data_IF_870377456555
#
_entry.id   IF_870377456555
#
_cell.length_a   1.000
_cell.length_b   1.000
_cell.length_c   1.000
_cell.angle_alpha   90.00
_cell.angle_beta   90.00
_cell.angle_gamma   90.00
#
_symmetry.space_group_name_H-M   'P 1'
#
loop_
_entity.id
_entity.type
_entity.pdbx_description
1 polymer ?
#
# COMPACT_ATOMS: atom_id res chain seq x y z
N UNK A 1 -2.13 31.49 11.42
CA UNK A 1 -2.87 31.40 10.17
C UNK A 1 -2.09 29.55 9.58
N UNK A 2 -2.68 28.87 9.83
CA UNK A 2 -2.36 27.55 9.57
C UNK A 2 -2.95 27.36 8.20
N UNK A 3 -1.42 27.45 7.40
CA UNK A 3 -1.71 26.57 6.03
C UNK A 3 -0.46 25.67 5.85
N UNK A 4 0.15 25.16 6.58
CA UNK A 4 1.02 24.10 6.52
C UNK A 4 0.63 22.92 6.61
N UNK A 5 0.29 21.84 5.39
CA UNK A 5 0.36 20.50 5.88
C UNK A 5 1.28 19.96 4.57
N UNK A 6 2.41 19.53 5.25
CA UNK A 6 2.76 18.18 4.75
C UNK A 6 1.84 16.87 4.83
N UNK A 7 1.96 16.67 3.80
CA UNK A 7 0.90 15.50 3.78
C UNK A 7 1.00 14.17 4.33
N UNK A 8 2.83 14.08 4.90
CA UNK A 8 3.15 12.75 6.11
C UNK A 8 2.95 13.12 7.21
N UNK A 9 2.84 13.90 7.64
CA UNK A 9 2.22 14.22 9.29
C UNK A 9 0.79 14.42 9.78
N UNK A 10 -0.19 15.03 8.90
CA UNK A 10 -1.57 15.45 9.05
C UNK A 10 -2.63 14.81 8.40
N UNK A 11 -2.83 13.29 8.64
CA UNK A 11 -4.21 12.38 8.59
C UNK A 11 -5.43 13.01 9.61
N UNK A 12 -5.56 13.91 9.10
CA UNK A 12 -7.26 14.07 9.51
C UNK A 12 -8.13 15.30 8.19
N UNK A 13 -8.90 14.85 8.06
CA UNK A 13 -10.58 15.83 7.89
C UNK A 13 -10.86 14.34 7.30
N UNK A 14 -11.04 13.00 7.35
CA UNK A 14 -11.82 11.88 7.09
C UNK A 14 -12.27 11.86 8.53
N UNK A 15 -13.68 11.44 8.90
CA UNK A 15 -14.08 11.07 10.41
C UNK A 15 -12.65 9.62 10.66
N UNK A 16 -11.91 10.23 11.46
CA UNK A 16 -11.79 8.98 12.17
C UNK A 16 -12.20 7.46 12.62
N UNK A 17 -11.83 6.48 11.65
CA UNK A 17 -13.07 5.33 11.67
C UNK A 17 -12.76 4.90 13.34
N UNK A 18 -11.61 5.11 13.88
CA UNK A 18 -11.57 5.11 15.35
C UNK A 18 -11.89 5.86 16.39
N UNK A 19 -12.99 5.36 17.19
CA UNK A 19 -13.50 6.03 18.12
C UNK A 19 -12.54 6.87 19.27
N UNK A 20 -13.33 7.51 20.29
CA UNK A 20 -12.60 8.26 21.60
C UNK A 20 -11.84 7.88 21.93
N UNK A 21 -11.32 6.13 21.81
CA UNK A 21 -10.17 5.06 22.27
C UNK A 21 -8.51 5.87 22.06
N UNK A 22 -8.68 7.14 21.08
CA UNK A 22 -7.15 7.27 20.94
C UNK A 22 -6.25 6.39 20.19
N UNK A 23 -7.26 5.71 20.03
CA UNK A 23 -5.60 4.03 19.55
C UNK A 23 -6.02 4.53 17.96
N UNK A 24 -4.59 4.53 17.24
CA UNK A 24 -4.40 4.68 15.72
C UNK A 24 -4.02 3.17 15.30
N UNK A 25 -3.99 2.71 13.90
CA UNK A 25 -3.89 1.55 13.27
C UNK A 25 -2.63 1.75 12.94
N UNK A 26 -1.99 0.44 13.29
CA UNK A 26 -0.52 0.34 12.73
C UNK A 26 -0.48 0.22 11.02
N UNK A 27 0.76 0.42 10.90
CA UNK A 27 1.24 0.49 9.06
C UNK A 27 0.36 -0.69 8.47
N UNK A 28 0.60 -2.15 9.02
CA UNK A 28 0.10 -2.92 8.11
C UNK A 28 -1.78 -2.91 7.93
N UNK A 29 -2.19 -2.71 9.50
CA UNK A 29 -3.92 -1.95 9.21
C UNK A 29 -4.05 -1.29 8.47
N UNK A 30 -3.53 -0.16 8.54
CA UNK A 30 -3.51 0.84 7.40
C UNK A 30 -3.44 0.62 5.95
N UNK A 31 -2.60 -0.06 5.32
CA UNK A 31 -2.58 -0.63 3.98
C UNK A 31 -3.91 -1.36 4.18
N UNK A 32 -4.73 -2.03 4.81
CA UNK A 32 -5.55 -2.73 4.58
C UNK A 32 -6.87 -1.85 4.22
N UNK A 33 -6.95 -0.72 5.11
CA UNK A 33 -7.96 0.22 5.56
C UNK A 33 -8.23 1.30 3.78
N UNK A 34 -6.96 1.58 3.64
CA UNK A 34 -6.69 2.04 2.35
C UNK A 34 -7.39 1.54 1.12
N UNK A 35 -7.08 0.12 1.33
CA UNK A 35 -7.47 -0.77 0.47
C UNK A 35 -8.66 -0.74 0.53
N UNK A 36 -9.74 -1.03 1.04
CA UNK A 36 -11.02 -0.85 0.78
C UNK A 36 -12.00 0.42 0.95
N UNK A 37 -10.78 1.46 1.46
CA UNK A 37 -11.24 2.61 1.00
C UNK A 37 -11.48 3.13 -0.52
N UNK A 38 -10.31 2.67 -0.80
CA UNK A 38 -9.72 2.82 -2.63
C UNK A 38 -10.57 2.16 -3.17
N UNK A 39 -11.20 0.75 -2.81
CA UNK A 39 -11.80 -0.15 -3.80
C UNK A 39 -13.67 0.37 -3.83
N UNK A 40 -13.71 1.09 -2.78
CA UNK A 40 -15.16 1.79 -2.74
C UNK A 40 -15.24 2.99 -3.50
N UNK A 41 -13.99 4.32 -3.61
CA UNK A 41 -13.67 5.66 -3.64
C UNK A 41 -13.95 4.63 -5.70
N UNK A 42 -13.42 3.65 -5.90
CA UNK A 42 -13.55 3.26 -8.14
C UNK A 42 -15.15 2.86 -8.02
N UNK A 43 -15.63 2.40 -7.19
CA UNK A 43 -16.93 2.12 -7.17
C UNK A 43 -18.11 3.01 -8.18
N UNK A 44 -17.63 4.46 -7.66
CA UNK A 44 -18.89 5.20 -8.24
C UNK A 44 -20.05 5.55 -6.96
N UNK A 45 -20.85 4.40 -7.11
CA UNK A 45 -21.58 4.06 -6.14
C UNK A 45 -21.59 2.53 -5.83
N UNK A 46 -20.49 2.39 -5.15
CA UNK A 46 -20.61 0.95 -4.82
C UNK A 46 -21.58 0.06 -4.64
N UNK A 47 -22.59 0.57 -3.79
CA UNK A 47 -23.73 -0.60 -3.53
C UNK A 47 -23.51 -1.22 -2.31
N UNK A 48 -22.39 -0.70 -1.74
CA UNK A 48 -21.56 -1.41 -0.11
C UNK A 48 -20.68 -0.55 0.79
N UNK A 49 -20.71 -0.63 1.30
CA UNK A 49 -19.52 0.28 2.52
C UNK A 49 -18.89 -1.06 3.28
N UNK A 50 -18.10 -0.35 3.40
CA UNK A 50 -16.87 -0.86 4.31
C UNK A 50 -16.66 0.08 5.96
N UNK A 51 -16.88 -0.71 6.70
CA UNK A 51 -16.02 0.07 8.43
C UNK A 51 -15.33 -0.94 9.22
N UNK A 52 -14.01 -0.08 9.36
CA UNK A 52 -13.14 -0.85 10.10
C UNK A 52 -13.02 -0.06 11.69
N UNK A 53 -12.87 -1.15 12.62
CA UNK A 53 -12.89 -1.23 13.75
C UNK A 53 -11.52 -1.66 14.64
N UNK A 54 -11.06 -0.43 15.69
CA UNK A 54 -10.06 -1.37 16.27
C UNK A 54 -10.56 -1.69 17.62
N UNK A 55 -9.86 -2.48 18.05
CA UNK A 55 -10.51 -3.27 19.45
C UNK A 55 -8.99 -4.01 20.08
N UNK A 56 -8.98 -5.00 21.20
CA UNK A 56 -8.56 -5.37 21.82
C UNK A 56 -8.69 -6.65 22.45
N UNK A 57 -7.83 -8.00 22.15
CA UNK A 57 -7.83 -9.22 22.64
C UNK A 57 -7.26 -9.48 23.84
N UNK A 58 -7.22 -10.71 24.36
CA UNK A 58 -6.12 -11.43 25.01
C UNK A 58 -5.19 -11.53 23.98
N UNK A 59 -3.75 -11.50 24.95
CA UNK A 59 -2.29 -11.98 23.73
C UNK A 59 -2.79 -13.32 23.03
N UNK A 60 -2.01 -13.86 22.18
CA UNK A 60 -1.90 -15.34 21.55
C UNK A 60 -1.20 -15.90 22.55
N UNK A 61 -0.72 -15.93 23.24
CA UNK A 61 0.18 -16.59 24.16
C UNK A 61 -0.68 -17.04 25.46
N UNK A 62 -1.55 -16.11 25.91
CA UNK A 62 -2.32 -15.99 26.88
C UNK A 62 -3.40 -16.75 26.17
N UNK A 63 -4.46 -16.40 25.35
CA UNK A 63 -5.09 -17.39 24.66
C UNK A 63 -5.15 -17.42 23.36
N UNK A 64 -4.90 -18.77 23.03
CA UNK A 64 -4.91 -19.10 21.42
C UNK A 64 -5.77 -19.32 20.46
N UNK A 65 -6.20 -18.68 19.34
CA UNK A 65 -7.20 -18.67 18.23
C UNK A 65 -7.15 -20.14 17.80
N UNK A 66 -7.12 -20.95 18.58
CA UNK A 66 -6.95 -22.51 17.09
C UNK A 66 -8.09 -22.77 17.32
N UNK A 67 -8.92 -22.63 18.36
CA UNK A 67 -10.51 -22.51 18.30
C UNK A 67 -11.57 -21.84 18.63
N UNK A 68 -12.78 -21.49 17.85
CA UNK A 68 -13.64 -20.18 18.61
C UNK A 68 -13.66 -20.01 19.59
N UNK A 69 -12.89 -18.62 20.15
CA UNK A 69 -12.85 -17.77 21.24
C UNK A 69 -14.49 -17.56 22.04
N UNK A 70 -14.97 -17.71 23.43
CA UNK A 70 -16.12 -17.17 23.77
C UNK A 70 -17.18 -15.52 22.82
N UNK A 71 -18.05 -15.88 22.26
CA UNK A 71 -18.73 -14.70 21.57
C UNK A 71 -18.34 -13.68 22.34
N UNK A 72 -18.89 -13.35 23.69
CA UNK A 72 -18.94 -12.32 24.13
C UNK A 72 -17.46 -11.82 24.00
N UNK A 73 -16.29 -12.24 24.08
CA UNK A 73 -14.65 -11.90 24.02
C UNK A 73 -14.51 -11.01 22.62
N UNK A 74 -15.14 -11.93 21.36
CA UNK A 74 -15.21 -11.60 20.23
C UNK A 74 -16.40 -10.39 19.90
N UNK A 75 -17.44 -10.33 20.74
CA UNK A 75 -18.29 -8.99 20.25
C UNK A 75 -17.25 -7.94 21.04
N UNK A 76 -16.86 -8.16 22.72
CA UNK A 76 -15.83 -6.89 22.99
C UNK A 76 -14.61 -6.85 22.15
N UNK A 77 -13.78 -7.65 21.27
CA UNK A 77 -12.68 -7.37 20.64
C UNK A 77 -13.03 -6.39 19.46
N UNK A 78 -14.44 -6.75 18.85
CA UNK A 78 -14.74 -6.41 17.87
C UNK A 78 -15.41 -5.16 17.54
N UNK A 79 -16.18 -4.43 18.50
CA UNK A 79 -16.85 -3.61 19.01
C UNK A 79 -18.52 -3.89 18.31
N UNK A 80 -19.22 -5.29 18.70
CA UNK A 80 -20.23 -5.47 17.40
C UNK A 80 -20.68 -6.83 18.92
N UNK A 81 -21.84 -6.80 18.35
CA UNK A 81 -22.52 -8.43 18.60
C UNK A 81 -22.38 -9.55 18.10
N UNK A 82 -21.86 -10.18 18.15
CA UNK A 82 -21.24 -12.04 17.93
C UNK A 82 -22.45 -12.84 17.93
N UNK A 83 -22.76 -13.87 16.88
CA UNK A 83 -24.06 -14.91 17.47
C UNK A 83 -22.95 -16.22 16.96
N UNK A 84 -22.27 -15.77 16.18
CA UNK A 84 -21.02 -17.16 15.61
C UNK A 84 -20.17 -16.57 14.97
N UNK A 85 -18.93 -17.96 14.95
CA UNK A 85 -17.62 -17.09 14.59
C UNK A 85 -17.31 -18.52 13.76
N UNK A 86 -16.07 -18.60 12.95
CA UNK A 86 -15.13 -19.50 12.29
C UNK A 86 -13.99 -18.87 11.92
N UNK A 87 -12.86 -20.06 12.71
CA UNK A 87 -11.28 -19.39 12.43
C UNK A 87 -11.27 -20.41 11.26
N UNK A 88 -10.86 -18.49 10.23
CA UNK A 88 -10.05 -19.16 9.25
C UNK A 88 -8.69 -19.58 8.84
N UNK A 89 -8.04 -18.38 10.10
CA UNK A 89 -6.54 -19.30 10.17
C UNK A 89 -6.39 -18.75 11.73
N UNK A 90 -5.39 -19.47 12.70
CA UNK A 90 -4.68 -18.96 13.91
C UNK A 90 -3.51 -19.98 13.26
N UNK A 91 -2.31 -19.09 14.43
CA UNK A 91 -1.22 -19.58 14.94
C UNK A 91 -1.19 -20.16 15.92
N UNK A 92 -0.81 -21.30 15.80
CA UNK A 92 -0.78 -22.88 17.05
C UNK A 92 0.47 -22.64 17.45
N UNK A 93 0.57 -23.34 18.43
CA UNK A 93 1.72 -24.19 19.04
C UNK A 93 1.75 -25.55 18.96
N UNK A 94 1.97 -26.30 18.19
CA UNK A 94 1.62 -27.65 17.99
C UNK A 94 1.97 -28.89 19.28
N UNK A 95 3.30 -28.03 20.59
CA UNK A 95 4.17 -28.49 21.24
C UNK A 95 4.54 -27.03 21.78
N UNK A 96 4.64 -27.06 23.52
CA UNK A 96 5.27 -26.26 24.30
C UNK A 96 7.12 -26.33 23.95
N UNK A 97 7.28 -24.66 22.87
CA UNK A 97 8.86 -24.63 22.61
C UNK A 97 9.24 -24.76 20.82
N UNK A 98 8.00 -25.02 20.55
CA UNK A 98 7.44 -24.98 18.66
C UNK A 98 7.22 -23.34 18.29
N UNK A 99 7.83 -23.65 17.05
CA UNK A 99 7.39 -22.25 16.39
C UNK A 99 5.50 -22.56 16.69
N UNK A 100 5.20 -20.86 16.22
CA UNK A 100 3.76 -20.90 15.57
C UNK A 100 3.50 -21.36 14.35
N UNK A 101 2.75 -22.03 14.33
CA UNK A 101 2.40 -22.77 12.64
C UNK A 101 0.81 -22.12 12.33
N UNK A 102 0.33 -21.50 11.23
CA UNK A 102 -0.73 -21.46 10.68
C UNK A 102 -1.98 -22.93 10.81
N UNK A 103 -2.67 -22.95 11.50
CA UNK A 103 -3.82 -24.27 11.58
C UNK A 103 -4.33 -24.65 9.87
N UNK A 104 -4.57 -23.67 8.78
CA UNK A 104 -4.43 -23.97 7.41
C UNK A 104 -3.24 -23.20 6.44
N UNK A 105 -3.20 -24.07 5.30
CA UNK A 105 -2.50 -23.28 4.54
C UNK A 105 -2.66 -22.08 3.85
N UNK A 106 -1.81 -20.68 3.96
CA UNK A 106 -2.22 -19.58 3.44
C UNK A 106 -2.87 -19.20 2.51
N UNK A 107 -2.66 -19.82 1.43
CA UNK A 107 -3.00 -20.20 0.03
C UNK A 107 -4.48 -20.07 -0.04
N UNK A 108 -4.92 -21.03 0.26
CA UNK A 108 -6.12 -22.05 0.62
C UNK A 108 -6.92 -20.82 1.32
N UNK A 109 -6.23 -19.88 2.87
CA UNK A 109 -7.36 -19.38 3.76
C UNK A 109 -7.27 -17.83 2.31
N UNK A 110 -6.53 -17.77 1.66
CA UNK A 110 -6.20 -16.10 1.15
C UNK A 110 -7.58 -16.41 0.02
N UNK A 111 -7.24 -17.14 -1.09
CA UNK A 111 -8.53 -17.98 -1.96
C UNK A 111 -9.64 -17.43 -1.06
N UNK A 112 -10.20 -18.42 -0.18
CA UNK A 112 -11.09 -17.97 0.89
C UNK A 112 -11.85 -16.73 1.05
N UNK A 113 -10.97 -16.07 1.31
CA UNK A 113 -10.99 -14.62 1.50
C UNK A 113 -11.36 -14.00 0.66
N UNK A 114 -10.70 -14.06 -0.41
CA UNK A 114 -10.73 -12.83 -1.73
C UNK A 114 -12.47 -13.15 -2.08
N UNK A 115 -12.62 -14.47 -1.95
CA UNK A 115 -13.72 -14.99 -2.53
C UNK A 115 -15.13 -14.57 -1.48
N UNK A 116 -15.13 -14.44 -0.03
CA UNK A 116 -15.81 -13.83 0.49
C UNK A 116 -16.45 -12.89 0.37
N UNK A 117 -14.69 -11.68 -0.24
CA UNK A 117 -14.74 -9.97 -0.25
C UNK A 117 -15.78 -9.74 -1.77
N UNK A 118 -15.12 -10.79 -2.85
CA UNK A 118 -16.09 -10.90 -4.29
C UNK A 118 -17.19 -11.15 -3.82
N UNK A 119 -17.89 -11.54 -2.73
CA UNK A 119 -19.22 -12.16 -2.62
C UNK A 119 -20.13 -10.92 -2.39
N UNK A 120 -19.42 -9.72 -1.73
CA UNK A 120 -20.13 -8.22 -0.95
C UNK A 120 -19.79 -7.35 -2.27
N UNK A 121 -18.28 -6.94 -2.76
CA UNK A 121 -17.43 -6.43 -3.29
C UNK A 121 -17.92 -6.92 -4.95
N UNK A 122 -18.76 -6.03 -5.34
CA UNK A 122 -18.17 -6.41 -6.87
C UNK A 122 -17.74 -6.18 -7.90
N UNK A 123 -16.78 -6.82 -7.92
CA UNK A 123 -15.28 -6.67 -9.20
C UNK A 123 -15.65 -6.17 -10.45
N UNK A 124 -15.78 -4.49 -10.58
CA UNK A 124 -15.97 -4.06 -11.56
C UNK A 124 -15.01 -3.96 -13.10
N UNK A 125 -13.98 -4.11 -12.69
CA UNK A 125 -12.51 -4.16 -13.59
C UNK A 125 -11.37 -4.53 -12.75
N UNK A 126 -10.41 -4.93 -14.02
CA UNK A 126 -9.10 -5.99 -13.61
C UNK A 126 -8.45 -5.06 -11.85
N UNK A 127 -8.36 -3.68 -12.19
CA UNK A 127 -8.14 -3.15 -11.11
C UNK A 127 -8.50 -3.28 -9.87
N UNK A 128 -10.07 -3.58 -10.05
CA UNK A 128 -10.74 -3.70 -8.79
C UNK A 128 -10.10 -5.34 -8.00
N UNK A 129 -10.60 -6.15 -9.24
CA UNK A 129 -9.60 -7.44 -8.81
C UNK A 129 -8.30 -7.66 -8.13
N UNK A 130 -7.46 -6.89 -8.59
CA UNK A 130 -6.14 -6.73 -8.16
C UNK A 130 -6.01 -6.29 -6.41
N UNK A 131 -6.75 -5.58 -6.34
CA UNK A 131 -6.87 -4.90 -5.19
C UNK A 131 -7.58 -5.63 -3.91
N UNK A 132 -8.52 -6.50 -4.59
CA UNK A 132 -9.44 -8.03 -4.01
C UNK A 132 -8.13 -8.58 -3.43
N UNK A 133 -6.89 -9.08 -4.14
CA UNK A 133 -6.47 -10.27 -3.92
C UNK A 133 -4.94 -9.51 -3.30
N UNK A 134 -5.03 -8.34 -3.34
CA UNK A 134 -3.92 -7.55 -2.19
C UNK A 134 -4.31 -7.14 -0.86
N UNK A 135 -5.95 -7.16 -0.99
CA UNK A 135 -6.36 -7.46 0.43
C UNK A 135 -6.79 -8.71 0.83
N UNK A 136 -7.11 -9.89 -0.03
CA UNK A 136 -6.56 -11.57 1.20
C UNK A 136 -4.80 -11.51 1.37
N UNK A 137 -4.07 -11.30 0.46
CA UNK A 137 -2.62 -11.25 0.65
C UNK A 137 -2.73 -10.31 2.44
N UNK A 138 -3.18 -8.82 2.54
CA UNK A 138 -2.77 -8.59 3.50
C UNK A 138 -3.61 -9.16 4.90
N UNK A 139 -4.58 -9.47 4.80
CA UNK A 139 -5.33 -10.19 5.64
C UNK A 139 -5.27 -11.17 6.08
N UNK A 140 -4.23 -12.02 5.01
CA UNK A 140 -3.91 -13.31 5.35
C UNK A 140 -1.97 -13.54 5.19
N UNK A 141 -1.72 -12.86 6.65
CA UNK A 141 -0.20 -13.23 6.30
C UNK A 141 0.34 -14.24 7.66
N UNK A 142 1.49 -14.49 7.85
CA UNK A 142 1.92 -15.58 8.67
C UNK A 142 1.79 -15.61 10.23
N UNK A 143 1.31 -14.04 10.42
CA UNK A 143 1.48 -13.99 11.83
C UNK A 143 0.29 -13.48 13.13
N UNK A 144 -1.19 -12.99 12.22
CA UNK A 144 -2.18 -13.03 12.60
C UNK A 144 -2.93 -13.70 12.62
N UNK A 145 -4.03 -13.88 13.98
CA UNK A 145 -5.03 -14.90 13.82
C UNK A 145 -6.38 -14.23 12.68
N UNK A 146 -7.25 -14.87 11.89
CA UNK A 146 -7.84 -14.63 11.13
C UNK A 146 -9.34 -15.22 11.27
N UNK A 147 -10.65 -14.59 11.85
CA UNK A 147 -11.78 -15.00 12.30
C UNK A 147 -13.03 -13.96 10.94
N UNK A 148 -13.96 -15.37 10.77
CA UNK A 148 -14.97 -15.22 10.10
C UNK A 148 -16.08 -14.92 11.50
N UNK A 149 -16.60 -13.73 11.41
CA UNK A 149 -17.53 -14.02 12.75
C UNK A 149 -19.28 -13.32 11.80
N UNK A 150 -20.01 -13.93 12.77
CA UNK A 150 -21.71 -13.74 12.10
C UNK A 150 -22.23 -13.06 13.33
N UNK A 151 -23.00 -11.77 13.05
CA UNK A 151 -23.58 -11.12 13.56
C UNK A 151 -25.12 -10.99 13.58
N UNK A 152 -25.46 -11.95 12.77
CA UNK A 152 -27.05 -12.17 12.29
C UNK A 152 -27.57 -10.82 11.28
N UNK A 153 -26.93 -10.15 10.92
CA UNK A 153 -27.00 -9.10 9.71
C UNK A 153 -26.37 -9.97 8.75
N UNK A 154 -26.75 -9.01 7.03
CA UNK A 154 -26.07 -9.32 5.82
C UNK A 154 -24.88 -8.85 5.85
N UNK A 155 -23.73 -8.57 6.94
CA UNK A 155 -22.63 -8.09 6.56
C UNK A 155 -21.51 -9.40 6.77
N UNK A 156 -20.41 -9.24 6.01
CA UNK A 156 -19.50 -10.02 6.13
C UNK A 156 -18.49 -9.02 7.16
N UNK A 157 -18.23 -10.00 8.30
CA UNK A 157 -16.87 -9.32 9.58
C UNK A 157 -15.87 -10.14 9.89
N UNK A 158 -14.62 -9.38 8.98
CA UNK A 158 -13.54 -10.64 9.24
C UNK A 158 -12.94 -9.51 10.71
N UNK A 159 -12.57 -10.65 10.82
CA UNK A 159 -11.98 -10.08 13.06
C UNK A 159 -10.17 -10.80 12.41
N UNK A 160 -9.33 -9.66 12.27
CA UNK A 160 -8.13 -9.80 12.82
C UNK A 160 -7.15 -9.61 14.09
N UNK A 161 -6.37 -10.66 14.25
CA UNK A 161 -5.91 -10.34 15.95
C UNK A 161 -4.25 -10.25 15.41
N UNK A 162 -3.78 -9.55 16.22
CA UNK A 162 -1.98 -9.69 16.02
C UNK A 162 -1.92 -10.38 18.05
N UNK A 163 -0.47 -10.80 17.11
CA UNK A 163 0.06 -11.87 18.59
C UNK A 163 0.20 -10.29 20.06
N UNK A 164 -0.12 -9.69 19.75
CA UNK A 164 0.06 -8.55 20.87
C UNK A 164 -1.41 -8.20 21.29
N UNK A 165 -2.60 -9.02 20.99
CA UNK A 165 -3.60 -9.01 20.83
C UNK A 165 -4.29 -7.40 20.43
N UNK A 166 -4.07 -6.55 19.75
CA UNK A 166 -4.47 -5.80 18.75
C UNK A 166 -5.25 -5.99 17.38
N UNK A 167 -6.55 -5.84 17.34
CA UNK A 167 -7.55 -6.19 16.84
C UNK A 167 -7.92 -5.25 15.83
N UNK A 168 -8.01 -5.66 13.97
CA UNK A 168 -8.19 -5.20 13.23
C UNK A 168 -9.97 -5.78 13.22
N UNK A 169 -11.39 -4.89 13.26
CA UNK A 169 -12.75 -6.09 12.91
C UNK A 169 -12.72 -5.12 11.45
N UNK A 170 -12.98 -5.63 10.08
CA UNK A 170 -13.60 -5.19 8.65
C UNK A 170 -14.68 -5.46 8.67
N UNK A 171 -15.72 -4.67 8.77
CA UNK A 171 -16.93 -4.87 8.37
C UNK A 171 -17.28 -5.17 6.71
N UNK A 172 -17.99 -5.44 5.70
CA UNK A 172 -18.40 -5.25 4.53
C UNK A 172 -20.03 -5.45 4.37
N UNK A 173 -20.97 -4.14 3.98
CA UNK A 173 -22.06 -4.29 4.34
C UNK A 173 -23.02 -4.02 2.88
N UNK A 174 -23.71 -4.00 2.60
CA UNK A 174 -24.62 -3.75 1.22
C UNK A 174 -24.66 -2.36 1.61
N UNK A 175 -24.55 -0.89 0.81
CA UNK A 175 -25.12 0.06 1.30
C UNK A 175 -25.53 0.78 0.07
N UNK A 176 -26.73 1.66 0.71
CA UNK A 176 -26.67 2.81 -0.67
C UNK A 176 -25.89 3.57 -1.31
N UNK A 177 -25.97 3.97 -2.49
CA UNK A 177 -25.05 4.45 -2.98
C UNK A 177 -24.80 5.73 -2.19
N UNK A 178 -23.70 6.77 -2.09
CA UNK A 178 -22.92 7.33 -1.62
C UNK A 178 -22.40 8.16 -2.14
N UNK A 179 -22.24 9.58 -1.64
CA UNK A 179 -21.59 10.84 -3.15
C UNK A 179 -19.80 10.58 -2.82
N UNK A 180 -19.48 10.72 -3.78
CA UNK A 180 -18.02 10.70 -3.66
C UNK A 180 -16.98 10.72 -3.14
N UNK A 181 -16.15 9.76 -2.61
CA UNK A 181 -14.71 10.14 -1.73
C UNK A 181 -14.24 11.61 -1.77
N UNK A 182 -14.20 11.95 -0.89
CA UNK A 182 -12.99 13.34 -0.72
C UNK A 182 -11.82 13.40 -1.39
N UNK A 183 -11.19 14.06 -2.18
CA UNK A 183 -9.95 13.73 -3.09
C UNK A 183 -8.88 13.54 -2.27
N UNK A 184 -8.62 14.05 -0.90
CA UNK A 184 -7.33 13.98 0.02
C UNK A 184 -7.68 12.56 0.37
N UNK A 185 -8.71 11.67 0.31
CA UNK A 185 -9.04 10.54 1.18
C UNK A 185 -8.49 9.69 -0.28
N UNK A 186 -8.52 9.57 -1.09
CA UNK A 186 -8.47 9.13 -2.41
C UNK A 186 -6.80 8.95 -2.86
N UNK A 187 -5.97 10.31 -2.42
CA UNK A 187 -4.57 10.20 -2.89
C UNK A 187 -4.19 9.73 -1.12
N UNK A 188 -4.81 10.14 -0.11
CA UNK A 188 -3.67 9.43 0.81
C UNK A 188 -3.95 7.61 1.11
N UNK A 189 -5.01 7.36 0.68
CA UNK A 189 -5.22 5.86 0.31
C UNK A 189 -4.13 5.48 -0.94
N UNK A 190 -3.99 5.93 -2.45
CA UNK A 190 -2.92 5.95 -3.39
C UNK A 190 -1.79 5.67 -2.46
N UNK A 191 -1.57 7.01 -1.56
CA UNK A 191 0.16 7.06 -1.53
C UNK A 191 0.64 5.95 0.19
N UNK A 192 -0.71 5.67 0.73
CA UNK A 192 -0.57 4.54 1.75
C UNK A 192 0.10 3.20 1.09
N UNK A 193 -0.53 2.80 -0.11
CA UNK A 193 -0.90 1.86 -0.89
C UNK A 193 0.73 1.65 -1.69
N UNK A 194 0.98 2.82 -2.50
CA UNK A 194 1.94 2.45 -3.54
C UNK A 194 3.42 2.92 -2.46
N UNK A 195 3.67 3.41 -1.11
CA UNK A 195 5.07 3.45 -0.60
C UNK A 195 4.67 2.31 0.33
N UNK A 196 3.69 1.47 -0.20
CA UNK A 196 3.76 0.13 0.83
C UNK A 196 4.45 -0.93 -0.19
N UNK A 197 3.91 -1.05 -1.64
CA UNK A 197 4.44 -1.88 -2.79
C UNK A 197 5.74 -1.01 -3.47
N UNK A 198 5.68 -0.33 -3.07
CA UNK A 198 7.47 0.56 -3.92
C UNK A 198 8.53 0.71 -3.13
N UNK A 199 9.92 0.42 -3.24
CA UNK A 199 10.85 0.31 -2.37
C UNK A 199 11.93 0.48 -3.20
N UNK A 200 13.37 1.23 -2.81
CA UNK A 200 14.26 1.36 -3.29
C UNK A 200 15.27 0.23 -2.64
N UNK A 201 16.39 -0.16 -3.33
CA UNK A 201 17.27 -0.58 -2.95
C UNK A 201 16.69 -2.14 -1.59
N UNK A 202 15.86 -2.48 -1.73
CA UNK A 202 14.94 -3.15 -0.50
C UNK A 202 14.71 -2.20 0.48
N UNK A 203 14.83 -1.14 1.35
CA UNK A 203 15.10 -0.51 2.58
C UNK A 203 14.07 0.44 2.26
N UNK A 204 14.25 1.20 1.38
CA UNK A 204 13.95 2.47 1.69
C UNK A 204 12.27 2.99 0.68
N UNK A 205 11.35 2.78 1.40
CA UNK A 205 10.14 3.43 0.76
C UNK A 205 10.15 4.15 -0.10
N UNK A 206 9.67 3.89 -1.42
CA UNK A 206 8.69 5.18 -2.07
C UNK A 206 8.41 6.26 -1.12
N UNK A 207 8.08 7.35 -1.48
CA UNK A 207 7.71 8.18 -0.56
C UNK A 207 6.68 9.50 -1.34
N UNK A 208 5.54 9.36 -1.10
CA UNK A 208 4.81 10.54 -2.26
C UNK A 208 4.09 11.53 -1.37
N UNK A 209 4.27 12.68 -1.51
CA UNK A 209 3.75 13.83 -1.06
C UNK A 209 2.64 14.99 -2.21
N UNK A 210 1.51 15.33 -1.92
CA UNK A 210 1.20 16.12 -2.85
C UNK A 210 0.73 17.30 -2.06
N UNK A 211 0.75 18.62 -3.06
CA UNK A 211 0.12 20.08 -2.56
C UNK A 211 -0.64 19.94 -3.32
N UNK A 212 -2.01 20.61 -3.34
CA UNK A 212 -3.37 21.09 -4.52
C UNK A 212 -3.93 22.07 -3.47
N UNK A 213 -3.65 23.56 -4.40
CA UNK A 213 -4.53 24.80 -4.57
C UNK A 213 -4.77 25.15 -5.03
N UNK A 214 -5.49 26.87 -5.01
CA UNK A 214 -5.66 27.80 -5.74
C UNK A 214 -4.42 28.63 -6.41
N UNK A 215 -4.47 28.61 -7.85
CA UNK A 215 -3.14 29.18 -8.45
C UNK A 215 -3.54 30.92 -8.00
N UNK A 216 -2.82 31.36 -6.79
CA UNK A 216 -2.72 32.71 -6.95
C UNK A 216 -2.61 33.91 -7.75
N UNK A 217 -1.78 35.03 -7.19
CA UNK A 217 -0.92 36.08 -8.65
C UNK A 217 0.39 35.48 -8.58
N UNK A 218 0.73 34.42 -7.78
CA UNK A 218 2.48 34.08 -8.14
C UNK A 218 2.34 32.94 -9.14
N UNK A 219 3.56 32.72 -9.73
CA UNK A 219 3.91 31.97 -10.54
C UNK A 219 3.64 30.66 -9.87
N UNK A 220 3.89 29.38 -10.11
CA UNK A 220 3.94 28.02 -9.62
C UNK A 220 5.07 27.55 -9.00
N UNK A 221 6.42 27.91 -9.31
CA UNK A 221 7.67 27.97 -9.26
C UNK A 221 7.78 28.48 -7.19
N UNK A 222 7.19 29.84 -7.31
CA UNK A 222 6.79 30.62 -5.98
C UNK A 222 6.15 30.02 -4.98
N UNK A 223 5.25 29.26 -5.61
CA UNK A 223 4.12 29.03 -4.99
C UNK A 223 4.58 27.55 -4.25
N UNK A 224 5.09 26.80 -5.61
CA UNK A 224 5.97 25.27 -4.55
C UNK A 224 6.94 25.75 -3.65
N UNK A 225 8.25 26.48 -3.62
CA UNK A 225 9.14 27.10 -2.82
C UNK A 225 8.52 27.63 -1.14
N UNK A 226 7.74 27.91 -1.27
CA UNK A 226 6.80 28.83 -0.06
C UNK A 226 5.95 27.37 0.62
N UNK A 227 5.52 26.38 -0.14
CA UNK A 227 4.36 25.50 0.30
C UNK A 227 5.18 24.12 0.45
N UNK A 228 6.96 24.25 0.43
CA UNK A 228 7.95 23.18 0.92
C UNK A 228 8.16 23.25 2.46
N UNK A 229 8.28 22.42 3.40
CA UNK A 229 8.66 22.48 4.57
C UNK A 229 10.17 22.80 4.35
N UNK A 230 10.85 22.45 3.40
CA UNK A 230 12.40 22.58 3.32
C UNK A 230 12.61 23.18 2.02
N UNK A 231 12.66 24.84 2.19
CA UNK A 231 12.65 24.91 0.45
C UNK A 231 14.11 24.78 0.31
N UNK A 232 14.45 24.56 -0.77
CA UNK A 232 15.56 24.80 -1.28
C UNK A 232 16.71 26.06 -0.95
N UNK A 233 18.19 26.04 -1.13
CA UNK A 233 18.86 26.80 -1.18
C UNK A 233 18.47 28.20 -2.38
N UNK A 234 18.43 26.98 -3.71
CA UNK A 234 17.94 28.19 -4.97
C UNK A 234 16.34 27.43 -5.67
N UNK A 235 16.33 28.51 -6.40
CA UNK A 235 14.90 27.79 -7.06
C UNK A 235 15.31 27.35 -8.39
N UNK A 236 14.38 25.75 -8.20
CA UNK A 236 14.89 24.48 -8.88
C UNK A 236 14.54 25.23 -10.25
N UNK A 237 15.25 24.84 -11.36
CA UNK A 237 15.32 24.67 -13.01
C UNK A 237 13.90 23.95 -13.47
N UNK A 238 12.99 23.97 -13.43
CA UNK A 238 11.66 23.38 -14.27
C UNK A 238 11.61 22.87 -15.99
N UNK A 239 11.97 21.98 -15.67
CA UNK A 239 12.26 21.09 -17.15
C UNK A 239 10.45 20.75 -17.86
N UNK A 240 10.30 21.06 -18.94
CA UNK A 240 9.37 20.97 -19.32
C UNK A 240 8.48 19.17 -19.60
N UNK A 241 7.59 18.90 -19.44
CA UNK A 241 7.07 17.56 -19.26
C UNK A 241 5.46 17.81 -20.09
N UNK A 242 5.46 16.90 -20.79
CA UNK A 242 4.56 16.45 -21.55
C UNK A 242 3.75 15.41 -20.56
N UNK A 243 2.01 14.94 -20.60
CA UNK A 243 1.43 13.89 -19.82
C UNK A 243 1.79 12.75 -20.69
N UNK A 244 2.49 12.23 -21.80
CA UNK A 244 2.63 11.03 -22.48
C UNK A 244 3.86 11.14 -20.93
N UNK A 245 4.84 11.88 -20.92
CA UNK A 245 6.65 11.52 -20.40
C UNK A 245 5.97 11.74 -18.88
N UNK A 246 5.13 12.76 -18.35
CA UNK A 246 4.30 12.44 -16.78
C UNK A 246 4.45 10.64 -16.44
N UNK A 247 3.29 9.89 -17.75
CA UNK A 247 3.17 9.21 -17.04
C UNK A 247 4.16 7.75 -17.27
N UNK A 248 4.68 8.07 -18.39
CA UNK A 248 6.17 7.38 -18.52
C UNK A 248 7.34 7.77 -17.73
N UNK A 249 7.66 8.31 -16.89
CA UNK A 249 8.04 8.70 -15.73
C UNK A 249 7.58 7.91 -14.66
N UNK A 250 6.26 7.95 -14.31
CA UNK A 250 5.55 7.44 -13.28
C UNK A 250 5.53 5.88 -13.02
N UNK A 251 5.46 5.60 -14.66
CA UNK A 251 5.85 3.76 -14.73
C UNK A 251 6.66 3.16 -14.72
N UNK A 252 8.22 4.44 -14.91
CA UNK A 252 9.56 3.72 -14.43
C UNK A 252 9.72 3.98 -12.95
N UNK A 253 9.14 4.89 -12.16
CA UNK A 253 9.58 4.78 -11.08
C UNK A 253 8.65 3.44 -10.17
N UNK A 254 7.61 2.86 -10.75
CA UNK A 254 6.99 2.09 -10.24
C UNK A 254 7.79 0.58 -10.87
N UNK A 255 8.54 0.65 -11.81
CA UNK A 255 9.11 -0.19 -12.17
C UNK A 255 10.70 -0.77 -11.69
N UNK A 256 11.46 0.22 -11.65
CA UNK A 256 12.82 1.23 -10.84
C UNK A 256 12.55 0.10 -9.60
N UNK A 257 11.42 0.69 -8.73
CA UNK A 257 11.03 -0.40 -7.68
C UNK A 257 10.88 -1.83 -7.13
N UNK A 258 10.23 -2.29 -8.42
CA UNK A 258 9.95 -3.83 -8.26
C UNK A 258 11.38 -4.61 -9.11
N UNK A 259 12.01 -3.89 -9.35
CA UNK A 259 13.30 -4.61 -10.27
C UNK A 259 14.23 -5.32 -9.12
N UNK A 260 13.89 -4.39 -7.81
CA UNK A 260 14.56 -4.96 -6.70
C UNK A 260 14.56 -5.95 -6.25
N UNK A 261 13.17 -6.85 -6.92
CA UNK A 261 12.08 -7.94 -6.01
C UNK A 261 12.79 -9.63 -7.04
N UNK A 262 13.17 -9.19 -8.34
CA UNK A 262 13.70 -10.48 -9.29
C UNK A 262 14.57 -11.39 -8.76
N UNK A 263 15.12 -11.47 -7.55
CA UNK A 263 15.93 -12.80 -7.43
C UNK A 263 14.89 -13.92 -7.15
N UNK A 264 13.61 -14.14 -6.69
CA UNK A 264 13.38 -14.99 -7.11
C UNK A 264 12.84 -15.79 -8.30
N UNK A 265 13.57 -16.37 -9.25
CA UNK A 265 13.21 -16.98 -9.91
C UNK A 265 13.78 -18.90 -9.38
N UNK A 266 12.91 -19.79 -8.88
CA UNK A 266 13.30 -20.72 -8.57
C UNK A 266 14.32 -21.44 -8.93
N UNK A 267 15.37 -21.96 -8.28
CA UNK A 267 16.44 -22.55 -8.74
C UNK A 267 16.60 -24.05 -7.07
N UNK A 268 16.34 -25.11 -8.15
CA UNK A 268 15.59 -26.64 -7.11
C UNK A 268 16.61 -26.52 -5.61
N UNK A 269 16.18 -27.25 -4.95
CA UNK A 269 16.57 -27.94 -4.15
C UNK A 269 17.82 -29.15 -4.67
N UNK A 270 19.33 -28.10 -4.26
CA UNK A 270 20.30 -29.01 -4.81
C UNK A 270 20.61 -29.85 -3.70
N UNK A 271 20.44 -31.29 -4.21
CA UNK A 271 20.95 -32.01 -3.45
C UNK A 271 22.23 -32.43 -2.76
N UNK A 272 22.07 -32.70 -1.31
CA UNK A 272 23.32 -32.65 -0.73
C UNK A 272 24.45 -33.54 -1.39
N UNK A 273 25.27 -32.76 -1.81
CA UNK A 273 26.76 -32.99 -2.44
C UNK A 273 27.21 -34.18 -1.13
N UNK A 274 27.88 -35.21 -1.32
CA UNK A 274 28.78 -36.29 -0.48
C UNK A 274 29.76 -36.06 -0.39
N UNK A 275 30.61 -35.82 0.88
CA UNK A 275 31.56 -35.45 1.49
C UNK A 275 33.04 -35.74 0.98
N UNK A 276 32.99 -34.82 0.33
CA UNK A 276 34.67 -34.70 -0.29
C UNK A 276 35.66 -35.19 0.51
N UNK A 277 36.38 -36.32 0.28
CA UNK A 277 37.73 -36.22 0.98
C UNK A 277 38.39 -35.37 1.08
N UNK A 278 39.59 -34.87 2.06
CA UNK A 278 40.98 -34.06 1.86
C UNK A 278 41.68 -33.59 0.76
N UNK A 279 41.17 -32.94 0.17
CA UNK A 279 42.19 -31.90 -1.07
C UNK A 279 43.27 -30.79 -0.85
N UNK A 280 44.50 -31.18 -1.42
CA UNK A 280 45.52 -29.62 -1.22
C UNK A 280 45.30 -28.46 -1.80
N UNK A 281 46.28 -27.57 -1.19
CA UNK A 281 46.59 -25.83 -1.43
C UNK A 281 45.76 -25.39 -2.54
N UNK A 282 45.02 -24.53 -2.36
CA UNK A 282 43.99 -23.88 -3.41
C UNK A 282 45.31 -22.69 -4.35
N UNK A 283 45.40 -22.83 -5.46
CA UNK A 283 45.59 -21.53 -6.35
C UNK A 283 45.31 -20.13 -6.52
N UNK A 284 45.88 -19.04 -6.10
CA UNK A 284 44.83 -17.68 -6.35
C UNK A 284 44.07 -17.96 -7.14
N UNK A 285 42.57 -17.12 -6.95
CA UNK A 285 41.80 -17.42 -8.47
C UNK A 285 42.04 -15.93 -8.94
N UNK A 286 41.32 -16.12 -10.33
CA UNK A 286 41.69 -14.99 -11.17
C UNK A 286 40.56 -13.91 -10.74
N UNK A 287 41.03 -12.55 -11.12
CA UNK A 287 40.02 -11.55 -10.32
C UNK A 287 38.82 -11.77 -11.87
N UNK A 288 37.57 -11.41 -11.22
CA UNK A 288 36.64 -11.06 -11.57
C UNK A 288 36.28 -10.25 -12.86
N UNK A 289 35.68 -10.68 -14.33
CA UNK A 289 35.20 -9.25 -14.51
C UNK A 289 34.27 -8.26 -14.45
N UNK A 290 34.50 -7.21 -14.92
CA UNK A 290 33.39 -6.20 -14.86
C UNK A 290 32.19 -6.54 -15.59
N UNK A 291 31.14 -6.75 -14.64
CA UNK A 291 29.53 -6.45 -15.30
C UNK A 291 29.27 -5.82 -16.22
N UNK A 292 28.91 -6.44 -17.34
CA UNK A 292 28.26 -5.81 -18.50
C UNK A 292 27.39 -5.06 -18.13
N UNK A 293 27.03 -2.97 -18.90
CA UNK A 293 26.15 -2.34 -18.54
C UNK A 293 25.18 -2.59 -18.75
N UNK A 294 24.25 -2.39 -17.97
CA UNK A 294 22.32 -2.37 -17.79
C UNK A 294 21.92 -2.24 -18.75
N UNK A 295 21.28 -3.13 -19.27
CA UNK A 295 20.32 -3.38 -20.40
C UNK A 295 19.20 -3.32 -19.38
N UNK A 296 18.24 -2.35 -19.07
CA UNK A 296 16.93 -2.59 -18.24
C UNK A 296 16.33 -3.80 -18.67
N UNK A 297 15.83 -4.59 -17.08
CA UNK A 297 15.16 -5.61 -17.13
C UNK A 297 13.62 -5.73 -17.34
N UNK A 298 13.07 -6.67 -17.38
CA UNK A 298 11.87 -6.63 -18.24
C UNK A 298 10.78 -5.88 -18.01
N UNK A 299 9.71 -5.43 -19.27
CA UNK A 299 8.47 -5.07 -19.23
C UNK A 299 7.86 -5.06 -17.37
N UNK A 300 7.06 -4.05 -16.63
CA UNK A 300 6.51 -4.24 -15.93
C UNK A 300 5.32 -5.44 -16.03
N UNK A 301 5.38 -6.48 -14.76
CA UNK A 301 4.06 -7.38 -15.00
C UNK A 301 2.83 -6.92 -15.48
N UNK A 302 2.05 -7.27 -16.49
CA UNK A 302 0.70 -6.94 -17.12
C UNK A 302 -0.13 -6.60 -16.10
N UNK A 303 -0.49 -5.90 -15.57
CA UNK A 303 -1.95 -5.78 -14.96
C UNK A 303 -1.69 -5.86 -13.04
N UNK A 304 -0.13 -5.46 -13.02
CA UNK A 304 0.41 -4.99 -11.39
C UNK A 304 -0.45 -4.06 -10.77
N UNK A 305 -0.43 -4.11 -9.53
CA UNK A 305 -1.41 -3.35 -8.83
C UNK A 305 -0.80 -1.68 -8.45
N UNK A 306 0.64 -1.66 -8.49
CA UNK A 306 1.45 -0.62 -8.59
C UNK A 306 1.35 0.07 -9.52
N UNK A 307 1.17 -0.67 -10.78
CA UNK A 307 1.06 0.19 -12.19
C UNK A 307 -0.87 0.96 -12.15
N UNK A 308 -1.74 -0.04 -12.01
CA UNK A 308 -3.05 0.69 -11.82
C UNK A 308 -2.77 1.74 -10.55
N UNK A 309 -2.54 2.01 -9.62
CA UNK A 309 -2.33 2.62 -8.63
C UNK A 309 -1.45 4.31 -9.07
N UNK A 310 -0.51 3.89 -9.83
CA UNK A 310 0.41 5.14 -10.25
C UNK A 310 -0.27 6.24 -11.38
N UNK A 311 -1.57 4.68 -12.35
CA UNK A 311 -2.33 5.96 -13.12
C UNK A 311 -3.38 6.40 -12.57
N UNK A 312 -3.96 5.84 -12.11
CA UNK A 312 -5.01 6.55 -11.01
C UNK A 312 -4.43 7.68 -10.17
N UNK A 313 -3.22 7.72 -9.66
CA UNK A 313 -2.50 8.98 -9.24
C UNK A 313 -2.51 9.98 -9.94
N UNK A 314 -1.99 10.00 -11.25
CA UNK A 314 -2.01 10.52 -12.32
C UNK A 314 -3.17 11.07 -12.78
N UNK A 315 -4.04 10.58 -13.02
CA UNK A 315 -5.29 10.61 -13.97
C UNK A 315 -5.69 11.51 -12.87
N UNK A 316 -5.77 11.28 -11.27
CA UNK A 316 -6.06 12.10 -10.25
C UNK A 316 -6.26 13.75 -10.42
N UNK A 317 -4.47 13.63 -10.14
CA UNK A 317 -3.88 15.18 -9.96
C UNK A 317 -4.44 16.18 -11.74
N UNK A 318 -4.05 15.00 -12.70
CA UNK A 318 -4.86 16.03 -13.92
C UNK A 318 -5.57 15.87 -13.98
N UNK A 319 -6.74 15.72 -13.86
CA UNK A 319 -7.88 16.00 -13.94
C UNK A 319 -8.45 16.81 -12.80
N UNK A 320 -8.01 16.97 -11.56
CA UNK A 320 -7.94 17.57 -10.68
C UNK A 320 -8.17 19.35 -10.96
N UNK A 321 -6.17 18.92 -11.77
CA UNK A 321 -6.28 20.20 -12.33
C UNK A 321 -6.71 21.03 -13.64
N UNK A 322 -7.85 21.02 -13.68
CA UNK A 322 -8.57 21.40 -15.20
C UNK A 322 -7.48 22.73 -15.78
N UNK A 323 -7.65 22.61 -17.16
CA UNK A 323 -6.74 23.28 -18.54
C UNK A 323 -5.47 23.12 -18.13
N UNK A 324 -4.75 22.19 -17.52
CA UNK A 324 -3.19 22.22 -17.73
C UNK A 324 -2.71 23.06 -18.67
N UNK A 325 -1.76 24.12 -18.06
CA UNK A 325 -1.16 25.11 -19.10
C UNK A 325 0.33 24.77 -18.68
N UNK A 326 0.64 24.54 -17.42
CA UNK A 326 1.98 24.16 -17.13
C UNK A 326 1.87 22.32 -16.60
N UNK A 327 3.20 21.78 -17.58
CA UNK A 327 3.42 20.29 -16.76
C UNK A 327 4.86 20.47 -16.69
N UNK A 328 5.72 20.21 -15.46
CA UNK A 328 7.17 20.38 -15.44
C UNK A 328 7.41 19.79 -14.58
N UNK A 329 8.67 19.19 -14.68
CA UNK A 329 9.24 18.37 -13.43
C UNK A 329 10.94 19.25 -12.59
N UNK A 330 11.31 18.91 -11.69
CA UNK A 330 12.63 19.35 -11.13
C UNK A 330 13.22 17.91 -10.17
N UNK A 331 14.57 18.03 -10.50
CA UNK A 331 15.21 17.01 -9.62
C UNK A 331 15.38 15.63 -10.90
N UNK A 332 15.59 14.20 -10.18
CA UNK A 332 15.91 13.45 -11.04
C UNK A 332 14.00 12.44 -11.02
N UNK A 333 13.56 12.60 -12.27
CA UNK A 333 12.18 12.58 -12.95
C UNK A 333 13.19 11.08 -13.61
N UNK A 334 12.77 9.80 -13.75
CA UNK A 334 12.82 8.73 -14.85
C UNK A 334 12.61 9.06 -16.67
N UNK A 335 12.42 10.37 -16.71
CA UNK A 335 11.97 10.45 -18.15
C UNK A 335 13.09 10.45 -19.54
N UNK A 336 14.58 10.47 -18.69
CA UNK A 336 15.40 10.30 -20.02
C UNK A 336 16.62 9.15 -18.65
N UNK A 337 17.45 9.01 -20.04
CA UNK A 337 18.28 7.65 -19.87
C UNK A 337 19.83 8.04 -18.80
N UNK A 338 20.10 9.27 -18.22
CA UNK A 338 20.89 9.92 -17.86
C UNK A 338 20.97 9.70 -15.98
N UNK A 339 21.40 8.87 -15.65
CA UNK A 339 21.43 9.21 -13.70
C UNK A 339 21.89 10.21 -13.63
N UNK A 340 20.89 11.06 -12.93
CA UNK A 340 21.14 12.02 -12.00
C UNK A 340 21.50 11.96 -10.34
N UNK A 341 22.56 12.18 -9.59
CA UNK A 341 22.81 12.11 -8.75
C UNK A 341 21.77 12.35 -7.62
N UNK A 342 20.48 13.24 -8.24
CA UNK A 342 19.18 13.55 -7.23
C UNK A 342 18.71 12.05 -7.40
N UNK A 343 17.66 12.18 -6.02
CA UNK A 343 17.16 10.95 -5.72
C UNK A 343 15.65 11.38 -5.20
N UNK A 344 14.89 13.14 -5.91
CA UNK A 344 14.01 13.12 -5.69
C UNK A 344 13.62 14.18 -6.74
N UNK A 345 11.80 13.69 -7.06
CA UNK A 345 11.59 13.83 -8.11
C UNK A 345 10.32 15.12 -7.91
N UNK A 346 10.30 16.10 -8.35
CA UNK A 346 9.37 17.09 -7.79
C UNK A 346 8.12 17.64 -9.38
N UNK A 347 7.26 17.30 -9.63
CA UNK A 347 6.31 17.02 -10.78
C UNK A 347 5.50 18.32 -10.16
N UNK A 348 5.60 19.72 -11.55
CA UNK A 348 4.53 20.71 -11.25
C UNK A 348 3.60 20.59 -12.22
N UNK A 349 2.27 20.79 -11.61
CA UNK A 349 0.99 20.86 -12.32
C UNK A 349 0.30 22.12 -12.30
N UNK A 350 0.17 22.46 -13.29
CA UNK A 350 -0.16 24.28 -13.37
C UNK A 350 -2.03 24.37 -14.06
N UNK A 351 -2.78 24.19 -13.82
CA UNK A 351 -4.17 24.37 -14.59
C UNK A 351 -4.54 26.05 -14.76
N UNK A 352 -5.49 26.56 -15.14
CA UNK A 352 -6.33 27.58 -14.81
C UNK A 352 -6.49 28.02 -13.54
N UNK A 353 -6.81 27.41 -12.90
CA UNK A 353 -7.22 27.85 -11.39
C UNK A 353 -6.72 27.18 -10.14
N UNK A 354 -5.42 26.46 -10.72
CA UNK A 354 -4.74 25.44 -9.61
C UNK A 354 -3.76 25.12 -9.69
N UNK A 355 -2.66 24.72 -9.12
CA UNK A 355 -1.65 23.93 -8.46
C UNK A 355 -1.50 22.88 -7.94
N UNK A 356 -0.91 22.07 -8.87
CA UNK A 356 -0.68 20.37 -8.21
C UNK A 356 0.82 20.37 -7.93
N UNK A 357 1.08 19.74 -7.01
CA UNK A 357 2.69 19.61 -6.92
C UNK A 357 2.93 18.45 -6.45
N UNK A 358 3.57 17.19 -7.08
CA UNK A 358 3.56 15.84 -6.66
C UNK A 358 5.53 15.72 -6.36
N UNK A 359 5.55 15.77 -4.88
CA UNK A 359 7.24 15.49 -4.21
C UNK A 359 6.77 14.06 -4.85
N UNK A 360 8.30 12.91 -5.00
CA UNK A 360 8.47 11.83 -5.27
C UNK A 360 9.79 11.50 -4.34
N UNK A 361 10.14 10.86 -3.65
CA UNK A 361 11.25 11.00 -2.58
C UNK A 361 11.57 8.95 -2.80
N UNK A 362 13.25 9.15 -3.47
CA UNK A 362 13.43 7.85 -4.24
C UNK A 362 14.53 7.13 -3.19
N UNK A 363 14.77 7.80 -2.10
CA UNK A 363 15.80 7.27 -1.14
C UNK A 363 15.21 7.26 0.38
N UNK A 364 13.85 7.69 0.75
CA UNK A 364 13.53 7.22 2.44
C UNK A 364 14.33 8.02 2.98
#
# INVERSE_FOLDING_TARGET
MDRTTSYAENWHRQPSPFDDTGRLPDDGQWSIIAALWLLAAWGRSPGWRSESFLGTAADRSSRPWGEVPPLADLSAAGGFTAQGARVLTAQVQAAPGRPYEPTRPQDAVRAEVAALLAARIPAADERTGRLLDFLGERLVVPYPDLLHVEAGDDALHLLRREHNGRVLRITVAPAEPVEDTDLRTRLACLFTLLGRLLWVDNNNPVSFRAWIGPRGDADATQWWVRTREDPPDAVPELLPLTEEEFRRGMDQVVRGSLIGDSDDEDDEDGEDGEDGEDGEDGEDGEDGEDGEDGEWPPELPPGHLAGHLCADLVDLLLTRVEDVELLAYAGYFPVTDEPDEEHNATVVIVGAREVAVLDIDLLG
#
